data_IF_567919739279
#
_entry.id   IF_567919739279
#
_cell.length_a   1.000
_cell.length_b   1.000
_cell.length_c   1.000
_cell.angle_alpha   90.00
_cell.angle_beta   90.00
_cell.angle_gamma   90.00
#
_symmetry.space_group_name_H-M   'P 1'
#
loop_
_entity.id
_entity.type
_entity.pdbx_description
1 polymer ?
#
# COMPACT_ATOMS: atom_id res chain seq x y z
N UNK A 1 39.10 -0.87 -1.07
CA UNK A 1 37.88 -0.76 -1.23
C UNK A 1 37.19 0.59 -1.00
N UNK A 2 35.88 1.55 -1.93
CA UNK A 2 36.06 2.63 -2.02
C UNK A 2 34.90 3.09 -0.33
N UNK A 3 35.92 4.18 0.06
CA UNK A 3 35.29 4.86 1.29
C UNK A 3 34.43 5.39 0.79
N UNK A 4 34.04 6.29 -0.49
CA UNK A 4 33.50 7.33 -1.08
C UNK A 4 32.02 6.17 -1.37
N UNK A 5 31.72 5.03 -1.79
CA UNK A 5 30.63 4.22 -2.31
C UNK A 5 30.06 3.77 -0.64
N UNK A 6 31.23 3.46 0.31
CA UNK A 6 30.90 3.07 1.37
C UNK A 6 29.79 4.33 2.42
N UNK A 7 30.12 5.37 2.04
CA UNK A 7 29.41 6.86 2.88
C UNK A 7 28.36 6.91 1.94
N UNK A 8 28.38 6.73 0.68
CA UNK A 8 27.56 7.26 -0.19
C UNK A 8 26.13 6.38 0.35
N UNK A 9 26.46 4.84 0.54
CA UNK A 9 25.54 3.65 0.72
C UNK A 9 24.94 4.24 1.91
N UNK A 10 25.96 3.99 2.98
CA UNK A 10 25.24 4.82 4.58
C UNK A 10 24.34 6.10 4.42
N UNK A 11 24.79 7.14 3.60
CA UNK A 11 23.70 8.78 3.31
C UNK A 11 22.07 8.14 2.88
N UNK A 12 22.08 7.10 1.95
CA UNK A 12 21.24 6.39 1.24
C UNK A 12 20.02 5.56 2.09
N UNK A 13 20.77 4.61 3.52
CA UNK A 13 20.30 3.02 3.78
C UNK A 13 19.99 3.66 5.36
N UNK A 14 20.75 4.67 5.95
CA UNK A 14 21.00 4.84 7.43
C UNK A 14 22.09 3.93 7.91
N UNK A 15 22.14 3.85 9.06
CA UNK A 15 23.26 3.16 10.24
C UNK A 15 22.74 1.95 10.30
N UNK A 16 22.41 1.50 9.41
CA UNK A 16 22.32 -0.69 9.66
C UNK A 16 23.75 -1.25 9.82
N UNK A 17 23.51 -2.30 10.83
CA UNK A 17 24.46 -2.73 11.07
C UNK A 17 24.26 -4.00 10.09
N UNK A 18 25.75 -3.84 8.97
CA UNK A 18 26.06 -4.23 7.62
C UNK A 18 26.61 -5.93 7.95
N UNK A 19 26.61 -6.43 9.22
CA UNK A 19 27.47 -7.74 8.89
C UNK A 19 26.90 -8.62 8.25
N UNK A 20 27.57 -8.71 6.95
CA UNK A 20 27.59 -9.99 6.43
C UNK A 20 26.23 -11.28 6.45
N UNK A 21 25.52 -11.02 5.76
CA UNK A 21 24.44 -11.97 4.71
C UNK A 21 23.42 -11.24 4.37
N UNK A 22 22.74 -10.05 4.61
CA UNK A 22 21.27 -9.42 4.17
C UNK A 22 21.56 -8.58 2.55
N UNK A 23 23.05 -8.41 2.26
CA UNK A 23 22.82 -8.18 0.98
C UNK A 23 22.78 -9.11 -0.41
N UNK A 24 22.66 -10.03 0.32
CA UNK A 24 22.35 -11.13 -0.85
C UNK A 24 21.10 -11.76 -0.65
N UNK A 25 20.23 -10.83 0.16
CA UNK A 25 19.04 -11.26 0.30
C UNK A 25 17.83 -10.58 -0.92
N UNK A 26 16.98 -11.11 -1.67
CA UNK A 26 15.65 -10.22 -2.19
C UNK A 26 15.30 -9.26 -1.16
N UNK A 27 14.76 -8.21 -1.87
CA UNK A 27 14.21 -7.34 -1.33
C UNK A 27 12.58 -7.56 -0.68
N UNK A 28 11.96 -8.07 0.54
CA UNK A 28 10.74 -8.04 0.66
C UNK A 28 9.80 -6.80 1.56
N UNK A 29 8.80 -6.99 0.95
CA UNK A 29 8.20 -6.31 1.36
C UNK A 29 6.43 -6.92 2.57
N UNK A 30 6.33 -6.39 3.67
CA UNK A 30 5.37 -7.29 3.91
C UNK A 30 4.36 -6.18 4.43
N UNK A 31 3.24 -6.39 4.36
CA UNK A 31 1.89 -5.54 4.21
C UNK A 31 1.69 -5.70 5.42
N UNK A 32 1.63 -4.91 6.66
CA UNK A 32 0.56 -4.94 7.96
C UNK A 32 -0.63 -4.64 8.19
N UNK A 33 -1.23 -3.71 7.24
CA UNK A 33 -2.66 -3.28 7.43
C UNK A 33 -3.21 -2.32 6.32
N UNK A 34 -4.30 -2.64 5.40
CA UNK A 34 -5.19 -1.52 4.93
C UNK A 34 -5.55 -0.85 5.40
N UNK A 35 -5.84 0.26 5.46
CA UNK A 35 -6.83 1.25 5.92
C UNK A 35 -7.32 2.67 4.56
N UNK A 36 -8.75 2.67 5.34
CA UNK A 36 -9.78 3.40 4.02
C UNK A 36 -10.33 4.64 4.88
N UNK A 37 -9.89 5.79 4.88
CA UNK A 37 -10.59 7.12 5.38
C UNK A 37 -11.14 7.69 4.49
N UNK A 38 -12.29 8.37 5.14
CA UNK A 38 -13.57 9.13 4.08
C UNK A 38 -13.29 10.58 5.02
N UNK A 39 -13.97 11.58 4.40
CA UNK A 39 -14.42 12.70 4.88
C UNK A 39 -15.52 12.43 5.91
N UNK A 40 -15.21 12.76 7.18
CA UNK A 40 -16.69 12.37 8.45
C UNK A 40 -16.73 11.58 9.13
N UNK A 41 -15.73 10.31 8.41
CA UNK A 41 -16.14 8.76 9.32
C UNK A 41 -14.40 8.50 9.69
N UNK A 42 -14.39 7.66 10.87
CA UNK A 42 -13.21 7.01 11.38
C UNK A 42 -12.43 5.87 10.22
N UNK A 43 -10.96 5.75 10.57
CA UNK A 43 -10.49 5.31 9.82
C UNK A 43 -10.81 3.63 9.65
N UNK A 44 -11.28 2.93 8.36
CA UNK A 44 -11.84 1.38 8.62
C UNK A 44 -10.57 0.86 8.33
N UNK A 45 -9.92 -0.10 9.27
CA UNK A 45 -8.26 -0.26 8.96
C UNK A 45 -8.92 -1.89 9.14
N UNK A 46 -7.74 -2.82 7.58
CA UNK A 46 -7.90 -3.97 7.88
C UNK A 46 -6.31 -4.43 8.00
N UNK A 47 -6.46 -5.64 8.65
CA UNK A 47 -4.85 -6.15 9.20
C UNK A 47 -4.33 -7.23 7.94
N UNK A 48 -3.30 -6.78 7.68
CA UNK A 48 -2.91 -7.66 6.08
C UNK A 48 -1.52 -8.80 7.01
N UNK A 49 -2.27 -9.98 6.52
CA UNK A 49 -2.81 -10.89 4.91
C UNK A 49 -3.79 -10.94 5.71
N UNK A 50 -4.92 -10.51 4.59
CA UNK A 50 -6.55 -11.04 4.98
C UNK A 50 -6.82 -12.47 5.39
N UNK A 51 -6.85 -13.15 6.56
CA UNK A 51 -7.43 -14.26 6.58
C UNK A 51 -8.32 -14.97 5.44
N UNK A 52 -7.94 -15.87 5.04
CA UNK A 52 -8.41 -16.80 3.94
C UNK A 52 -9.87 -17.19 4.56
N UNK A 53 -11.01 -17.11 5.32
CA UNK A 53 -11.84 -17.43 5.63
C UNK A 53 -12.76 -16.31 6.05
N UNK A 54 -12.26 -15.30 6.08
CA UNK A 54 -12.93 -14.10 6.16
C UNK A 54 -13.83 -13.53 4.44
N UNK A 55 -14.66 -14.02 4.13
CA UNK A 55 -15.67 -13.41 3.18
C UNK A 55 -15.52 -12.23 2.97
N UNK A 56 -14.92 -11.51 1.95
CA UNK A 56 -14.89 -9.97 1.45
C UNK A 56 -15.42 -9.18 2.27
N UNK A 57 -13.87 -8.35 2.41
CA UNK A 57 -13.89 -7.35 3.36
C UNK A 57 -14.91 -6.24 2.51
N UNK A 58 -16.45 -6.08 3.17
CA UNK A 58 -17.06 -4.83 2.83
C UNK A 58 -17.20 -3.95 3.49
N UNK A 59 -17.15 -2.44 3.02
CA UNK A 59 -16.86 -1.07 3.18
C UNK A 59 -17.84 -0.43 2.50
N UNK A 60 -18.54 0.29 3.43
CA UNK A 60 -19.42 1.39 2.91
C UNK A 60 -18.43 2.81 2.69
N UNK A 61 -19.04 3.07 1.75
CA UNK A 61 -18.25 4.35 1.52
C UNK A 61 -20.19 5.48 0.82
N UNK A 62 -19.74 6.63 1.34
CA UNK A 62 -20.95 7.69 1.33
C UNK A 62 -20.91 8.01 -0.54
N UNK A 63 -21.74 8.17 -1.13
CA UNK A 63 -21.31 8.77 -2.34
C UNK A 63 -20.75 10.16 -2.63
N UNK A 64 -20.35 10.20 -3.65
CA UNK A 64 -19.30 11.91 -3.88
C UNK A 64 -18.76 12.30 -2.49
N UNK A 65 -18.50 11.15 -1.73
CA UNK A 65 -17.40 11.31 -0.34
C UNK A 65 -16.34 11.35 -0.94
N UNK A 66 -14.84 12.42 -0.21
CA UNK A 66 -13.45 12.37 -0.49
C UNK A 66 -12.81 11.01 0.37
N UNK A 67 -12.03 10.16 -0.30
CA UNK A 67 -11.60 9.08 0.36
C UNK A 67 -9.98 8.70 -0.02
N UNK A 68 -9.16 8.33 0.81
CA UNK A 68 -7.77 7.79 0.30
C UNK A 68 -7.69 6.71 1.13
N UNK A 69 -7.02 5.90 0.57
CA UNK A 69 -6.11 4.36 0.98
C UNK A 69 -5.05 4.71 2.03
N UNK A 70 -5.01 4.22 2.86
CA UNK A 70 -3.84 4.13 3.88
C UNK A 70 -3.34 2.78 3.66
N UNK A 71 -1.38 2.45 3.63
CA UNK A 71 -1.03 1.18 4.10
C UNK A 71 -0.11 1.19 5.14
N UNK A 72 0.41 0.28 5.98
CA UNK A 72 1.37 0.51 6.80
C UNK A 72 1.91 -1.07 6.64
N UNK A 73 3.15 -0.74 6.11
CA UNK A 73 4.47 -2.17 5.60
C UNK A 73 5.79 -1.91 5.95
N UNK A 74 6.37 -2.83 6.08
CA UNK A 74 7.69 -3.18 6.27
C UNK A 74 8.70 -3.37 4.94
N UNK A 75 9.59 -2.95 4.84
CA UNK A 75 11.07 -3.40 4.13
C UNK A 75 12.17 -4.09 4.83
N UNK A 76 12.38 -4.86 3.93
CA UNK A 76 13.56 -6.01 4.34
C UNK A 76 14.64 -6.18 3.88
N UNK A 77 15.56 -6.91 4.03
CA UNK A 77 17.03 -7.15 3.37
C UNK A 77 17.44 -6.11 2.84
N UNK A 78 16.72 -5.68 1.89
CA UNK A 78 17.22 -4.78 0.54
C UNK A 78 16.41 -3.63 -0.28
N UNK A 79 16.59 -2.58 -0.94
CA UNK A 79 15.76 -1.17 -1.36
C UNK A 79 14.95 -1.92 -2.07
N UNK A 80 13.96 -1.85 -1.99
CA UNK A 80 12.74 -2.07 -3.24
C UNK A 80 12.48 -0.75 -4.08
N UNK A 81 12.45 -0.83 -5.21
CA UNK A 81 12.26 0.42 -6.18
C UNK A 81 11.04 -0.38 -7.08
N UNK A 82 10.24 0.67 -7.06
CA UNK A 82 8.96 0.84 -8.15
C UNK A 82 7.71 0.18 -6.87
N UNK A 83 7.94 0.13 -6.18
CA UNK A 83 6.51 -0.63 -5.28
C UNK A 83 4.86 0.21 -6.10
N UNK A 84 4.59 -0.36 -6.00
CA UNK A 84 3.35 0.18 -7.14
C UNK A 84 1.82 -0.34 -6.46
N UNK A 85 1.02 0.47 -6.53
CA UNK A 85 -0.83 -0.09 -6.11
C UNK A 85 -1.41 -0.29 -7.02
N UNK A 86 -1.66 -1.55 -7.13
CA UNK A 86 -3.12 -1.61 -8.43
C UNK A 86 -4.35 -1.83 -7.80
N UNK A 87 -5.05 -1.16 -8.29
CA UNK A 87 -6.65 -1.68 -8.01
C UNK A 87 -7.67 -1.67 -8.89
N UNK A 88 -8.23 -2.50 -8.98
CA UNK A 88 -9.19 -2.87 -10.12
C UNK A 88 -10.56 -3.24 -9.35
N UNK A 89 -11.37 -2.12 -9.94
CA UNK A 89 -13.06 -2.11 -9.70
C UNK A 89 -14.19 -2.75 -10.57
N UNK A 90 -15.10 -3.95 -10.22
CA UNK A 90 -15.90 -4.56 -11.06
C UNK A 90 -17.57 -3.97 -10.30
N UNK A 91 -18.32 -3.58 -11.21
CA UNK A 91 -19.36 -3.48 -10.85
C UNK A 91 -20.14 -4.34 -11.80
N UNK A 92 -21.31 -5.38 -10.55
CA UNK A 92 -22.30 -6.35 -11.91
C UNK A 92 -21.31 -7.15 -12.78
N UNK A 93 -19.99 -7.45 -12.40
CA UNK A 93 -19.42 -8.64 -13.20
C UNK A 93 -18.73 -7.90 -14.47
N UNK A 94 -18.78 -6.14 -14.58
CA UNK A 94 -18.47 -5.74 -15.48
C UNK A 94 -17.13 -4.99 -14.75
N UNK A 95 -15.92 -4.78 -15.18
CA UNK A 95 -15.04 -3.39 -15.02
C UNK A 95 -15.39 -1.88 -15.11
N UNK A 96 -15.00 -1.89 -13.89
CA UNK A 96 -15.72 -0.16 -14.17
C UNK A 96 -14.24 0.74 -13.96
N UNK A 97 -13.40 0.24 -13.12
CA UNK A 97 -11.71 1.13 -12.97
C UNK A 97 -10.91 0.07 -12.93
N UNK A 98 -9.73 0.45 -13.21
CA UNK A 98 -8.36 0.07 -12.95
C UNK A 98 -7.49 1.05 -12.82
N UNK A 99 -7.04 1.30 -11.82
CA UNK A 99 -5.81 2.59 -11.38
C UNK A 99 -4.34 1.96 -11.06
N UNK A 100 -3.45 1.95 -11.34
CA UNK A 100 -1.82 1.68 -11.28
C UNK A 100 -1.34 3.01 -10.83
N UNK A 101 -0.94 3.11 -9.48
CA UNK A 101 -0.07 4.34 -8.15
C UNK A 101 1.05 3.95 -8.65
N UNK A 102 2.18 4.63 -8.79
CA UNK A 102 3.43 4.67 -8.14
C UNK A 102 3.72 4.78 -6.82
N UNK A 103 3.64 4.10 -6.21
CA UNK A 103 4.09 4.34 -4.53
C UNK A 103 5.67 4.98 -4.30
N UNK A 104 6.42 4.40 -4.94
CA UNK A 104 7.95 4.83 -4.99
C UNK A 104 9.22 3.95 -4.77
N UNK A 105 10.01 4.19 -3.63
CA UNK A 105 11.27 3.48 -3.36
C UNK A 105 11.37 3.37 -1.77
N UNK A 106 11.99 2.26 -1.58
CA UNK A 106 11.89 2.70 -0.09
C UNK A 106 13.14 1.54 0.77
N UNK A 107 13.92 1.85 1.41
CA UNK A 107 14.78 1.07 2.17
C UNK A 107 14.30 0.36 2.60
N UNK A 108 14.97 -0.60 3.64
CA UNK A 108 14.73 -1.53 4.91
C UNK A 108 15.13 -0.76 5.97
N UNK A 109 14.15 -0.75 6.74
CA UNK A 109 14.22 -0.33 8.50
C UNK A 109 13.37 -0.69 9.33
N UNK A 110 13.08 -0.33 10.22
CA UNK A 110 12.95 -1.04 11.55
C UNK A 110 11.45 -0.94 11.84
N UNK A 111 11.50 0.30 11.50
CA UNK A 111 10.08 0.70 11.88
C UNK A 111 9.49 0.65 10.89
N UNK A 112 7.78 0.81 10.96
CA UNK A 112 6.90 0.42 9.57
C UNK A 112 6.50 1.62 8.91
N UNK A 113 6.76 1.60 6.99
CA UNK A 113 6.40 3.10 6.52
C UNK A 113 4.65 2.92 6.84
N UNK A 114 4.53 4.61 6.77
CA UNK A 114 3.13 4.23 6.71
C UNK A 114 2.54 5.55 5.41
N UNK A 115 1.79 5.04 4.19
CA UNK A 115 1.81 5.83 3.17
C UNK A 115 0.53 6.30 2.69
N UNK A 116 0.24 7.34 2.70
CA UNK A 116 -1.65 7.36 2.03
C UNK A 116 -1.06 7.62 0.52
N UNK A 117 -2.44 7.04 -0.18
CA UNK A 117 -2.38 7.68 -1.36
C UNK A 117 -3.44 8.75 -2.06
N UNK A 118 -3.15 9.02 -3.34
CA UNK A 118 -4.04 10.48 -3.22
C UNK A 118 -5.39 10.34 -3.49
N UNK A 119 -6.13 10.85 -3.04
CA UNK A 119 -7.22 11.29 -3.13
C UNK A 119 -8.24 11.14 -4.07
N UNK A 120 -9.45 9.85 -3.74
CA UNK A 120 -10.43 9.82 -4.90
C UNK A 120 -11.42 10.25 -3.93
N UNK A 121 -12.44 10.33 -5.56
CA UNK A 121 -14.06 10.46 -4.75
C UNK A 121 -14.98 9.05 -5.30
N UNK A 122 -15.79 9.17 -4.21
CA UNK A 122 -16.56 7.87 -4.44
C UNK A 122 -17.57 8.12 -5.23
N UNK A 123 -18.03 7.22 -6.15
CA UNK A 123 -19.12 7.15 -7.52
C UNK A 123 -20.00 8.17 -6.94
N UNK A 124 -20.95 8.97 -7.79
CA UNK A 124 -22.58 9.67 -7.22
C UNK A 124 -23.40 9.14 -7.97
N UNK A 125 -24.78 9.59 -7.74
CA UNK A 125 -25.90 9.30 -8.86
C UNK A 125 -26.49 7.66 -8.79
N UNK A 126 -27.94 7.32 -9.00
CA UNK A 126 -28.57 6.58 -9.00
C UNK A 126 -28.25 5.74 -9.20
N UNK A 127 -27.04 5.40 -10.62
CA UNK A 127 -26.84 4.30 -11.83
C UNK A 127 -25.82 4.04 -11.22
N UNK A 128 -25.09 5.02 -10.14
CA UNK A 128 -23.18 4.39 -9.28
C UNK A 128 -23.50 3.62 -8.13
N UNK A 129 -24.76 4.38 -6.99
CA UNK A 129 -24.86 3.58 -6.21
C UNK A 129 -25.11 2.02 -6.41
N UNK A 130 -24.59 0.89 -5.74
CA UNK A 130 -25.06 -0.56 -4.94
C UNK A 130 -23.78 -0.87 -4.80
N UNK A 131 -23.30 -2.25 -4.56
CA UNK A 131 -22.41 -3.19 -4.54
C UNK A 131 -20.96 -3.18 -5.36
N UNK A 132 -19.72 -2.94 -4.87
CA UNK A 132 -18.98 -3.01 -6.08
C UNK A 132 -17.66 -4.26 -5.37
N UNK A 133 -16.87 -4.96 -6.45
CA UNK A 133 -15.88 -5.76 -5.92
C UNK A 133 -14.60 -5.30 -6.58
N UNK A 134 -13.70 -4.96 -5.49
CA UNK A 134 -12.63 -4.49 -5.97
C UNK A 134 -11.23 -5.61 -5.84
N UNK A 135 -10.12 -5.69 -6.28
CA UNK A 135 -9.11 -6.29 -6.18
C UNK A 135 -7.77 -5.45 -6.30
N UNK A 136 -7.19 -5.43 -5.25
CA UNK A 136 -5.76 -4.93 -4.98
C UNK A 136 -4.56 -5.71 -4.93
N UNK A 137 -3.22 -5.29 -5.47
CA UNK A 137 -1.96 -5.79 -5.81
C UNK A 137 -1.19 -4.82 -5.07
#
# INVERSE_FOLDING_TARGET
EDESLRRWKEQLLGCVDYDSAEEKMEPEVTFQSLGIISSGNPEIKFPLPLVKSSNDISLTLKEGCNYYVKFSFMVHHNIVCGLSYVNTVWKAGLKVDHIRHMVGTFSPRREPYVHDLEEETAPSGVLARGSYMAKTK
#
